data_IF_618728911838
#
_entry.id   IF_618728911838
#
_cell.length_a   1.000
_cell.length_b   1.000
_cell.length_c   1.000
_cell.angle_alpha   90.00
_cell.angle_beta   90.00
_cell.angle_gamma   90.00
#
_symmetry.space_group_name_H-M   'P 1'
#
loop_
_entity.id
_entity.type
_entity.pdbx_description
1 polymer ?
#
# COMPACT_ATOMS: atom_id res chain seq x y z
N UNK A 1 27.87 70.31 -37.39
CA UNK A 1 27.09 70.30 -36.60
C UNK A 1 25.23 69.97 -36.44
N UNK A 2 25.18 68.67 -36.98
CA UNK A 2 23.49 68.50 -36.93
C UNK A 2 23.27 67.58 -35.96
N UNK A 3 22.50 68.14 -35.16
CA UNK A 3 21.67 67.07 -34.38
C UNK A 3 20.43 66.14 -34.68
N UNK A 4 20.69 65.20 -34.92
CA UNK A 4 19.63 63.91 -35.23
C UNK A 4 18.79 63.68 -34.33
N UNK A 5 17.57 63.66 -34.35
CA UNK A 5 16.17 63.39 -33.10
C UNK A 5 16.19 62.92 -33.64
N UNK A 6 16.50 61.38 -33.67
CA UNK A 6 15.72 59.83 -33.21
C UNK A 6 14.61 59.67 -32.28
N UNK A 7 13.77 59.68 -32.49
CA UNK A 7 12.07 59.43 -32.05
C UNK A 7 12.58 58.21 -32.01
N UNK A 8 12.39 57.96 -30.40
CA UNK A 8 11.44 56.07 -30.63
C UNK A 8 10.62 55.73 -30.41
N UNK A 9 9.38 55.29 -31.34
CA UNK A 9 8.09 54.89 -31.09
C UNK A 9 8.16 54.00 -30.11
N UNK A 10 7.78 53.98 -29.29
CA UNK A 10 7.23 52.31 -28.09
C UNK A 10 6.48 51.93 -28.45
N UNK A 11 6.13 51.16 -29.47
CA UNK A 11 5.16 50.12 -29.37
C UNK A 11 4.46 49.22 -28.34
N UNK A 12 3.63 49.99 -27.82
CA UNK A 12 2.97 49.28 -26.23
C UNK A 12 2.38 48.04 -27.18
N UNK A 13 2.68 47.22 -27.12
CA UNK A 13 1.84 45.46 -27.46
C UNK A 13 0.96 45.77 -25.93
N UNK A 14 0.46 46.01 -26.23
CA UNK A 14 -1.20 45.67 -25.15
C UNK A 14 -1.30 44.43 -25.42
N UNK A 15 -1.24 43.42 -25.24
CA UNK A 15 -1.42 41.75 -25.10
C UNK A 15 -2.96 41.89 -24.31
N UNK A 16 -3.97 42.16 -25.57
CA UNK A 16 -5.37 41.88 -24.74
C UNK A 16 -5.30 40.57 -23.93
N UNK A 17 -5.04 39.98 -23.53
CA UNK A 17 -5.39 39.11 -22.73
C UNK A 17 -6.91 39.07 -22.90
N UNK A 18 -8.09 38.17 -23.49
CA UNK A 18 -8.81 37.68 -23.63
C UNK A 18 -9.28 37.17 -22.61
N UNK A 19 -9.81 37.87 -20.93
CA UNK A 19 -10.36 37.34 -19.55
C UNK A 19 -11.62 37.01 -20.88
N UNK A 20 -11.52 35.43 -20.61
CA UNK A 20 -12.52 34.27 -20.99
C UNK A 20 -13.89 34.91 -20.23
N UNK A 21 -14.71 36.00 -21.05
CA UNK A 21 -15.95 35.90 -20.53
C UNK A 21 -17.00 35.50 -20.33
N UNK A 22 -17.56 34.74 -19.06
CA UNK A 22 -18.64 33.94 -19.14
C UNK A 22 -19.96 34.77 -19.26
N UNK A 23 -20.55 34.55 -20.04
CA UNK A 23 -21.92 35.18 -20.18
C UNK A 23 -22.65 34.52 -19.18
N UNK A 24 -22.82 33.00 -19.21
CA UNK A 24 -24.08 32.23 -18.12
C UNK A 24 -22.95 31.75 -17.18
N UNK A 25 -23.87 31.24 -16.15
CA UNK A 25 -23.71 30.71 -15.11
C UNK A 25 -22.83 29.32 -15.45
N UNK A 26 -23.91 28.40 -16.23
CA UNK A 26 -23.10 27.41 -16.85
C UNK A 26 -22.35 27.02 -17.67
N UNK A 27 -21.79 27.76 -18.23
CA UNK A 27 -20.52 27.78 -19.16
C UNK A 27 -19.15 27.84 -17.65
N UNK A 28 -19.66 28.86 -16.90
CA UNK A 28 -18.25 29.54 -15.75
C UNK A 28 -18.06 27.84 -15.12
N UNK A 29 -19.61 27.05 -14.54
CA UNK A 29 -19.31 26.09 -13.81
C UNK A 29 -18.82 24.52 -15.22
N UNK A 30 -19.31 25.06 -16.39
CA UNK A 30 -18.84 23.98 -17.35
C UNK A 30 -17.63 23.94 -17.17
N UNK A 31 -16.51 25.10 -17.05
CA UNK A 31 -15.25 25.11 -17.36
C UNK A 31 -14.44 24.70 -15.95
N UNK A 32 -14.88 25.04 -14.93
CA UNK A 32 -14.34 24.46 -13.99
C UNK A 32 -14.24 22.89 -13.90
N UNK A 33 -15.74 22.56 -14.03
CA UNK A 33 -16.33 21.01 -13.96
C UNK A 33 -15.02 20.23 -14.94
N UNK A 34 -14.71 20.89 -16.50
CA UNK A 34 -13.58 20.63 -17.42
C UNK A 34 -12.27 20.58 -16.88
N UNK A 35 -12.11 21.32 -16.08
CA UNK A 35 -10.85 21.45 -15.58
C UNK A 35 -10.33 20.25 -14.56
N UNK A 36 -11.53 19.79 -13.94
CA UNK A 36 -11.62 18.38 -12.91
C UNK A 36 -11.56 17.02 -13.89
N UNK A 37 -12.44 17.19 -14.98
CA UNK A 37 -12.59 16.28 -15.52
C UNK A 37 -11.38 15.26 -16.22
N UNK A 38 -10.60 16.64 -16.82
CA UNK A 38 -9.25 16.46 -17.12
C UNK A 38 -8.07 15.80 -16.12
N UNK A 39 -8.03 16.24 -15.27
CA UNK A 39 -7.48 15.88 -13.81
C UNK A 39 -7.71 14.34 -13.44
N UNK A 40 -8.81 13.68 -13.56
CA UNK A 40 -9.52 12.74 -13.09
C UNK A 40 -9.06 11.29 -13.97
N UNK A 41 -9.31 12.33 -15.43
CA UNK A 41 -8.61 11.19 -16.42
C UNK A 41 -7.28 10.76 -16.26
N UNK A 42 -6.59 11.62 -16.00
CA UNK A 42 -5.01 11.80 -15.75
C UNK A 42 -4.89 10.37 -14.98
N UNK A 43 -5.72 10.74 -13.79
CA UNK A 43 -5.50 9.80 -12.57
C UNK A 43 -5.93 8.79 -12.36
N UNK A 44 -6.93 8.16 -13.68
CA UNK A 44 -7.52 6.92 -14.21
C UNK A 44 -6.57 6.67 -14.68
N UNK A 45 -5.35 7.15 -15.62
CA UNK A 45 -4.55 6.19 -16.75
C UNK A 45 -3.07 5.79 -16.03
N UNK A 46 -3.43 6.97 -14.84
CA UNK A 46 -2.14 6.57 -14.05
C UNK A 46 -2.37 5.15 -13.20
N UNK A 47 -3.32 5.68 -12.55
CA UNK A 47 -3.88 4.07 -11.17
C UNK A 47 -4.43 2.77 -12.27
N UNK A 48 -4.07 3.03 -13.73
CA UNK A 48 -4.76 2.08 -14.31
C UNK A 48 -3.59 0.90 -14.70
N UNK A 49 -2.90 2.39 -15.26
CA UNK A 49 -1.26 1.51 -15.51
C UNK A 49 -0.39 0.73 -14.03
N UNK A 50 -0.21 1.49 -13.24
CA UNK A 50 0.19 0.93 -12.11
C UNK A 50 -0.42 -0.43 -12.01
N UNK A 51 -1.91 -0.42 -11.80
CA UNK A 51 -2.60 -1.77 -11.23
C UNK A 51 -2.20 -2.91 -12.58
N UNK A 52 -1.84 -2.84 -13.58
CA UNK A 52 -2.24 -3.47 -14.72
C UNK A 52 -0.32 -3.95 -15.34
N UNK A 53 0.45 -3.49 -14.10
CA UNK A 53 2.02 -3.80 -14.35
C UNK A 53 2.54 -3.92 -15.73
N UNK A 54 2.42 -1.83 -15.80
CA UNK A 54 3.00 -1.59 -16.90
C UNK A 54 4.38 -1.27 -16.65
N UNK A 55 5.58 -0.98 -17.23
CA UNK A 55 7.01 -1.22 -16.58
C UNK A 55 7.14 0.63 -15.80
N UNK A 56 7.64 0.52 -14.32
CA UNK A 56 7.59 1.78 -13.66
C UNK A 56 7.78 2.54 -14.66
N UNK A 57 8.81 3.08 -15.41
CA UNK A 57 9.30 3.92 -16.10
C UNK A 57 8.12 4.97 -16.61
N UNK A 58 7.01 3.97 -17.49
CA UNK A 58 5.84 4.29 -17.74
C UNK A 58 4.92 4.60 -16.88
N UNK A 59 4.53 4.13 -15.46
CA UNK A 59 3.82 4.60 -14.09
C UNK A 59 4.53 5.57 -13.80
N UNK A 60 5.41 6.19 -13.46
CA UNK A 60 6.32 7.43 -13.55
C UNK A 60 6.23 8.60 -14.34
N UNK A 61 5.87 8.35 -15.79
CA UNK A 61 5.64 9.35 -16.43
C UNK A 61 4.13 10.03 -16.63
N UNK A 62 3.19 8.66 -16.37
CA UNK A 62 2.31 8.62 -16.07
C UNK A 62 1.41 9.98 -14.26
N UNK A 63 2.75 9.96 -13.62
CA UNK A 63 2.00 10.72 -12.66
C UNK A 63 2.80 12.12 -12.57
N UNK A 64 3.89 11.70 -13.21
CA UNK A 64 4.28 13.40 -13.86
C UNK A 64 3.20 14.25 -14.41
N UNK A 65 2.47 13.57 -15.43
CA UNK A 65 1.17 14.08 -16.47
C UNK A 65 0.41 14.60 -15.78
N UNK A 66 0.47 13.34 -14.61
CA UNK A 66 -1.00 13.54 -13.16
C UNK A 66 -0.72 15.17 -13.01
N UNK A 67 0.56 15.25 -12.71
CA UNK A 67 1.16 16.58 -11.89
C UNK A 67 0.87 17.72 -12.34
N UNK A 68 1.33 17.87 -13.72
CA UNK A 68 0.96 18.42 -15.05
C UNK A 68 -0.18 19.11 -15.10
N UNK A 69 -0.94 18.37 -15.73
CA UNK A 69 -2.32 18.88 -15.60
C UNK A 69 -3.18 18.85 -14.15
N UNK A 70 -2.67 18.82 -12.90
CA UNK A 70 -3.10 19.55 -11.81
C UNK A 70 -2.93 21.10 -11.31
N UNK A 71 -1.33 21.24 -11.92
CA UNK A 71 -0.93 22.56 -12.02
C UNK A 71 -1.48 23.31 -12.91
N UNK A 72 -1.45 23.16 -14.22
CA UNK A 72 -2.58 23.46 -15.43
C UNK A 72 -3.56 23.68 -14.95
N UNK A 73 -4.63 23.04 -14.62
CA UNK A 73 -5.98 23.06 -14.36
C UNK A 73 -6.22 24.23 -13.15
N UNK A 74 -5.24 23.96 -12.31
CA UNK A 74 -5.38 24.70 -11.29
C UNK A 74 -4.96 26.53 -11.93
N UNK A 75 -4.19 27.05 -12.69
CA UNK A 75 -3.58 27.62 -13.15
C UNK A 75 -5.10 28.22 -14.30
N UNK A 76 -5.59 27.51 -15.21
CA UNK A 76 -6.37 27.92 -15.71
C UNK A 76 -7.97 28.38 -15.15
N UNK A 77 -8.27 27.63 -14.10
CA UNK A 77 -9.32 27.95 -13.09
C UNK A 77 -8.47 29.15 -12.05
N UNK A 78 -7.51 29.60 -11.99
CA UNK A 78 -7.38 30.71 -11.23
C UNK A 78 -7.45 31.68 -11.80
N UNK A 79 -6.75 31.80 -13.28
CA UNK A 79 -7.58 32.60 -14.25
C UNK A 79 -8.68 33.51 -14.70
N UNK A 80 -9.65 32.54 -14.22
CA UNK A 80 -11.16 33.17 -14.48
C UNK A 80 -10.95 34.26 -13.67
N UNK A 81 -11.86 34.92 -14.64
CA UNK A 81 -12.77 36.28 -13.90
C UNK A 81 -13.67 35.72 -12.83
N UNK A 82 -14.04 36.75 -11.47
CA UNK A 82 -15.01 36.11 -11.09
C UNK A 82 -16.13 36.26 -11.55
N UNK A 83 -17.63 35.53 -11.35
CA UNK A 83 -18.58 35.59 -12.09
C UNK A 83 -19.42 36.38 -11.42
N UNK A 84 -20.09 37.56 -11.95
CA UNK A 84 -20.40 38.96 -11.83
C UNK A 84 -19.63 39.24 -10.33
N UNK A 85 -18.53 39.41 -10.61
CA UNK A 85 -17.58 39.66 -9.28
C UNK A 85 -17.40 38.81 -8.25
N UNK A 86 -18.24 37.73 -7.97
CA UNK A 86 -18.32 36.66 -7.20
C UNK A 86 -17.12 35.48 -7.66
N UNK A 87 -16.49 35.32 -6.93
CA UNK A 87 -14.96 34.73 -6.59
C UNK A 87 -14.94 33.28 -5.87
N UNK A 88 -16.14 32.91 -5.03
CA UNK A 88 -16.02 32.09 -4.11
C UNK A 88 -16.01 30.67 -4.27
N UNK A 89 -16.66 30.12 -5.46
CA UNK A 89 -16.53 28.91 -6.20
C UNK A 89 -15.37 28.83 -7.16
N UNK A 90 -15.12 29.94 -7.63
CA UNK A 90 -13.52 29.89 -8.23
C UNK A 90 -12.53 29.78 -7.39
N UNK A 91 -12.51 30.10 -6.34
CA UNK A 91 -11.95 30.05 -5.07
C UNK A 91 -11.58 28.81 -4.61
N UNK A 92 -12.62 28.24 -4.42
CA UNK A 92 -12.94 27.12 -3.60
C UNK A 92 -12.15 25.96 -4.55
N UNK A 93 -12.48 25.91 -5.67
CA UNK A 93 -11.74 25.29 -6.86
C UNK A 93 -10.20 25.33 -6.98
N UNK A 94 -10.00 26.21 -7.26
CA UNK A 94 -8.53 26.50 -6.98
C UNK A 94 -8.09 25.91 -5.51
N UNK A 95 -8.04 25.93 -4.45
CA UNK A 95 -8.38 25.71 -3.24
C UNK A 95 -7.80 23.86 -2.75
N UNK A 96 -8.95 23.12 -4.19
CA UNK A 96 -9.21 22.24 -4.06
C UNK A 96 -8.17 21.64 -4.78
N UNK A 97 -7.89 22.03 -5.83
CA UNK A 97 -6.66 21.77 -7.26
C UNK A 97 -5.28 21.57 -6.25
N UNK A 98 -4.99 22.67 -5.30
CA UNK A 98 -3.74 23.27 -4.21
C UNK A 98 -4.01 22.09 -3.47
N UNK A 99 -4.95 21.62 -2.99
CA UNK A 99 -4.84 20.50 -2.15
C UNK A 99 -4.33 19.34 -2.78
N UNK A 100 -5.26 19.08 -3.76
CA UNK A 100 -4.82 17.66 -4.72
C UNK A 100 -3.22 17.73 -4.93
N UNK A 101 -2.80 19.02 -5.83
CA UNK A 101 -1.34 18.67 -6.09
C UNK A 101 -0.72 17.99 -4.86
N UNK A 102 -0.76 18.73 -3.71
CA UNK A 102 0.22 18.94 -2.43
C UNK A 102 0.06 17.54 -2.05
N UNK A 103 -0.72 17.09 -1.85
CA UNK A 103 -1.13 15.46 -2.11
C UNK A 103 -0.55 14.53 -2.19
N UNK A 104 -0.27 14.42 -4.13
CA UNK A 104 -0.45 13.91 -5.11
C UNK A 104 1.71 14.10 -4.88
N UNK A 105 2.01 15.05 -4.90
CA UNK A 105 3.83 15.54 -5.06
C UNK A 105 4.10 15.18 -3.65
N UNK A 106 3.79 15.88 -2.68
CA UNK A 106 4.05 15.38 -1.14
C UNK A 106 3.53 14.61 -0.44
N UNK A 107 2.76 14.41 0.32
CA UNK A 107 1.87 13.52 0.66
C UNK A 107 2.37 11.93 0.40
N UNK A 108 2.07 11.94 -0.97
CA UNK A 108 2.10 10.49 -2.08
C UNK A 108 4.10 10.10 -1.60
N UNK A 109 4.71 11.60 -1.89
CA UNK A 109 6.13 10.99 -1.79
C UNK A 109 6.58 10.38 -0.45
N UNK A 110 5.71 11.14 0.54
CA UNK A 110 6.42 10.24 1.73
C UNK A 110 6.22 9.09 1.74
N UNK A 111 4.93 8.80 1.79
CA UNK A 111 4.24 7.60 1.51
C UNK A 111 5.23 6.30 1.16
N UNK A 112 5.46 6.71 -0.11
CA UNK A 112 6.30 5.82 -0.96
C UNK A 112 8.06 5.85 -0.24
N UNK A 113 8.72 6.99 0.26
CA UNK A 113 9.34 6.54 1.27
C UNK A 113 9.05 5.85 1.88
N UNK A 114 8.19 5.83 3.16
CA UNK A 114 8.27 5.15 3.85
C UNK A 114 7.69 3.39 3.80
N UNK A 115 7.60 3.08 2.49
CA UNK A 115 7.07 1.64 2.14
C UNK A 115 8.02 0.91 2.69
N UNK A 116 9.69 1.20 2.51
CA UNK A 116 10.99 -0.11 2.43
C UNK A 116 10.82 0.30 4.42
N UNK A 117 10.08 1.10 4.94
CA UNK A 117 10.58 1.52 6.50
C UNK A 117 9.31 0.44 7.03
N UNK A 118 8.52 0.49 6.20
CA UNK A 118 6.97 0.07 6.79
C UNK A 118 6.91 -1.62 6.74
N UNK A 119 8.07 -2.32 5.95
CA UNK A 119 8.25 -3.51 5.92
C UNK A 119 8.81 -4.00 7.03
N UNK A 120 9.62 -3.56 7.78
CA UNK A 120 10.12 -3.88 8.94
C UNK A 120 9.66 -4.10 10.30
N UNK A 121 7.98 -3.27 10.74
CA UNK A 121 7.29 -4.15 11.62
C UNK A 121 6.20 -3.82 11.08
N UNK A 122 5.24 -4.80 12.22
CA UNK A 122 3.77 -4.69 11.45
C UNK A 122 3.10 -3.19 11.78
N UNK A 123 3.82 -2.79 13.16
CA UNK A 123 3.29 -1.32 13.51
C UNK A 123 3.66 0.08 13.33
N UNK A 124 4.72 -0.36 12.38
CA UNK A 124 5.04 0.40 11.00
C UNK A 124 4.39 0.45 9.79
N UNK A 125 3.96 -0.72 9.24
CA UNK A 125 2.98 -1.06 8.83
C UNK A 125 1.48 -0.34 8.11
N UNK A 126 0.99 -0.87 9.69
CA UNK A 126 -0.49 -0.79 10.22
C UNK A 126 -0.38 1.07 10.58
N UNK A 127 0.69 1.92 10.72
CA UNK A 127 0.96 3.26 10.24
C UNK A 127 1.02 3.79 8.98
N UNK A 128 1.55 3.29 8.42
CA UNK A 128 2.06 3.21 6.73
C UNK A 128 0.35 3.18 5.84
N UNK A 129 -0.38 2.44 6.19
CA UNK A 129 -1.82 2.08 5.83
C UNK A 129 -2.92 3.24 6.36
N UNK A 130 -2.53 3.42 7.69
CA UNK A 130 -3.55 4.40 8.09
C UNK A 130 -2.69 5.69 7.35
N UNK A 131 -1.55 6.32 7.02
CA UNK A 131 -1.33 7.12 6.39
C UNK A 131 -2.03 7.38 5.21
N UNK A 132 -2.32 6.43 4.58
CA UNK A 132 -2.57 6.25 2.73
C UNK A 132 -4.39 6.59 3.08
N UNK A 133 -4.77 6.03 3.80
CA UNK A 133 -6.50 6.22 4.18
C UNK A 133 -6.33 7.28 4.49
N UNK A 134 -5.63 8.51 5.48
CA UNK A 134 -5.87 10.07 6.05
C UNK A 134 -5.96 10.57 4.77
N UNK A 135 -4.62 10.30 3.97
CA UNK A 135 -4.70 10.95 2.51
C UNK A 135 -5.98 11.00 1.91
N UNK A 136 -7.13 9.82 1.71
CA UNK A 136 -8.23 9.67 0.99
C UNK A 136 -9.15 10.69 1.81
N UNK A 137 -9.24 10.23 2.83
CA UNK A 137 -9.70 11.19 3.64
C UNK A 137 -10.26 12.94 3.12
N UNK A 138 -8.84 13.00 3.46
CA UNK A 138 -8.48 14.74 3.30
C UNK A 138 -8.64 15.00 1.69
N UNK A 139 -8.50 14.17 0.53
CA UNK A 139 -8.73 14.79 -0.42
C UNK A 139 -10.43 14.79 -1.09
N UNK A 140 -11.04 13.30 0.14
CA UNK A 140 -12.91 13.66 0.00
C UNK A 140 -13.24 14.63 0.87
N UNK A 141 -13.05 15.33 2.19
CA UNK A 141 -13.04 16.69 2.81
C UNK A 141 -13.10 17.64 2.00
N UNK A 142 -11.98 17.78 0.31
CA UNK A 142 -12.03 18.50 0.12
C UNK A 142 -12.43 19.11 -1.26
N UNK A 143 -12.70 17.46 -1.82
CA UNK A 143 -13.82 17.31 -2.91
C UNK A 143 -15.34 17.45 -2.16
N UNK A 144 -15.57 17.31 -0.96
CA UNK A 144 -17.31 17.93 -0.42
C UNK A 144 -17.14 19.50 0.13
N UNK A 145 -16.22 19.44 0.17
CA UNK A 145 -15.81 21.22 0.46
C UNK A 145 -16.39 22.26 -0.77
N UNK A 146 -15.37 21.25 -1.68
CA UNK A 146 -15.27 22.05 -3.31
C UNK A 146 -17.34 21.88 -4.23
N UNK A 147 -17.99 20.55 -4.06
CA UNK A 147 -19.24 20.15 -4.21
C UNK A 147 -20.24 21.28 -3.19
N UNK A 148 -19.78 21.61 -1.74
CA UNK A 148 -20.84 22.83 -1.59
C UNK A 148 -20.93 24.04 -1.69
N UNK A 149 -19.73 24.56 -2.04
CA UNK A 149 -19.49 25.87 -2.68
C UNK A 149 -20.26 25.75 -4.20
N UNK A 150 -20.31 24.24 -4.94
CA UNK A 150 -20.72 24.71 -6.35
C UNK A 150 -21.73 24.62 -5.96
N UNK A 151 -22.95 24.13 -5.29
CA UNK A 151 -24.78 23.98 -4.79
C UNK A 151 -24.87 25.48 -4.82
N UNK A 152 -23.49 26.46 -4.10
CA UNK A 152 -23.87 27.58 -3.55
C UNK A 152 -24.13 28.52 -4.18
N UNK A 153 -23.30 28.51 -5.56
CA UNK A 153 -23.18 29.18 -6.87
C UNK A 153 -24.06 28.32 -7.39
N UNK A 154 -24.72 27.42 -7.72
CA UNK A 154 -25.79 26.93 -8.45
C UNK A 154 -27.36 27.79 -7.65
N UNK A 155 -27.12 27.57 -6.41
CA UNK A 155 -28.39 28.29 -6.31
C UNK A 155 -28.71 29.59 -6.31
N UNK A 156 -27.59 30.36 -6.14
CA UNK A 156 -27.20 31.79 -6.42
C UNK A 156 -27.34 32.46 -7.67
N UNK A 157 -27.13 31.80 -8.79
CA UNK A 157 -27.36 32.00 -9.84
C UNK A 157 -28.30 31.54 -11.00
N UNK A 158 -29.55 30.64 -10.19
CA UNK A 158 -30.53 29.86 -10.70
C UNK A 158 -30.23 29.07 -11.59
N UNK A 159 -29.07 27.99 -11.04
CA UNK A 159 -28.58 26.78 -12.35
C UNK A 159 -29.39 25.75 -11.58
N UNK A 160 -30.02 24.72 -12.06
CA UNK A 160 -30.28 23.29 -11.83
C UNK A 160 -29.22 22.58 -11.98
N UNK A 161 -28.63 21.82 -10.53
CA UNK A 161 -27.37 21.01 -11.21
C UNK A 161 -28.17 19.39 -11.22
N UNK A 162 -27.76 19.10 -12.33
CA UNK A 162 -28.08 17.62 -12.73
C UNK A 162 -27.55 16.81 -12.15
N UNK A 163 -27.83 15.71 -11.26
CA UNK A 163 -26.92 14.63 -10.87
C UNK A 163 -26.64 13.53 -11.73
N UNK A 164 -25.85 13.69 -12.95
CA UNK A 164 -25.02 12.85 -14.14
C UNK A 164 -24.39 11.98 -13.02
N UNK A 165 -24.49 10.33 -13.11
CA UNK A 165 -23.30 9.29 -12.26
C UNK A 165 -22.21 9.85 -13.49
N UNK A 166 -21.12 9.93 -13.06
CA UNK A 166 -19.87 10.01 -13.93
C UNK A 166 -19.27 8.83 -14.12
N UNK A 167 -19.04 8.14 -15.36
CA UNK A 167 -18.74 6.71 -14.88
C UNK A 167 -17.26 7.05 -14.30
N UNK A 168 -16.84 7.96 -14.68
CA UNK A 168 -15.34 8.36 -14.13
C UNK A 168 -15.51 8.32 -12.67
N UNK A 169 -16.57 9.43 -12.29
CA UNK A 169 -16.52 9.12 -10.73
C UNK A 169 -16.75 7.42 -10.47
N UNK A 170 -17.26 6.97 -10.92
CA UNK A 170 -18.29 5.54 -10.05
C UNK A 170 -16.58 4.77 -10.35
N UNK A 171 -16.00 4.77 -11.57
CA UNK A 171 -14.27 3.98 -11.48
C UNK A 171 -13.60 4.87 -10.94
N UNK A 172 -13.33 5.92 -9.63
CA UNK A 172 -12.52 6.13 -8.86
C UNK A 172 -12.77 5.80 -7.47
N UNK A 173 -14.46 5.71 -7.39
CA UNK A 173 -14.72 5.11 -6.05
C UNK A 173 -14.51 3.63 -6.06
N UNK A 174 -14.93 3.01 -6.93
CA UNK A 174 -14.70 1.23 -7.13
C UNK A 174 -12.82 1.36 -7.05
N UNK A 175 -12.03 2.53 -7.01
CA UNK A 175 -10.52 1.45 -6.68
C UNK A 175 -10.31 2.36 -5.36
N UNK A 176 -11.15 3.40 -4.58
CA UNK A 176 -11.42 3.82 -3.16
C UNK A 176 -11.85 2.25 -2.24
N UNK A 177 -12.98 1.97 -3.37
CA UNK A 177 -13.24 0.13 -2.06
C UNK A 177 -12.88 -0.26 -2.31
N UNK A 178 -11.94 -1.05 -3.26
CA UNK A 178 -10.76 -1.52 -3.58
C UNK A 178 -9.64 -2.02 -2.55
N UNK A 179 -9.05 -0.72 -2.40
CA UNK A 179 -7.68 -0.26 -1.68
C UNK A 179 -8.30 -0.54 -0.24
N UNK A 180 -9.49 -0.28 0.16
CA UNK A 180 -9.67 -0.42 1.83
C UNK A 180 -9.89 -1.65 1.84
N UNK A 181 -10.50 -2.56 1.21
CA UNK A 181 -10.72 -3.99 1.21
C UNK A 181 -9.24 -4.70 1.34
N UNK A 182 -8.07 -4.47 0.47
CA UNK A 182 -7.31 -4.82 0.31
C UNK A 182 -6.61 -4.68 1.78
N UNK A 183 -6.54 -3.20 1.71
CA UNK A 183 -6.03 -3.09 3.08
C UNK A 183 -6.13 -4.13 4.42
N UNK A 184 -7.40 -4.40 5.04
CA UNK A 184 -8.03 -4.67 5.68
C UNK A 184 -7.14 -6.36 6.33
N UNK A 185 -7.04 -6.80 4.52
CA UNK A 185 -6.60 -8.23 4.26
C UNK A 185 -5.10 -8.47 4.81
N UNK A 186 -4.32 -7.31 3.97
CA UNK A 186 -3.32 -7.30 3.90
C UNK A 186 -2.73 -6.84 5.35
N UNK A 187 -3.45 -6.12 6.00
CA UNK A 187 -2.68 -6.57 7.70
C UNK A 187 -3.25 -7.34 8.37
N UNK A 188 -3.99 -8.57 8.33
CA UNK A 188 -4.46 -9.57 8.65
C UNK A 188 -3.30 -10.35 8.21
N UNK A 189 -2.61 -10.33 6.85
CA UNK A 189 -1.98 -11.09 6.17
C UNK A 189 -0.53 -10.75 7.18
N UNK A 190 0.07 -9.48 6.92
CA UNK A 190 0.96 -9.06 7.29
C UNK A 190 1.54 -9.00 8.65
N UNK A 191 0.72 -9.55 10.02
CA UNK A 191 1.28 -9.71 11.23
C UNK A 191 1.79 -10.53 11.51
N UNK A 192 0.91 -11.92 10.62
CA UNK A 192 1.39 -13.16 11.12
C UNK A 192 2.89 -13.50 10.04
N UNK A 193 2.69 -12.64 9.08
CA UNK A 193 4.28 -13.17 8.28
C UNK A 193 5.31 -12.30 8.74
N UNK A 194 5.53 -11.14 9.21
CA UNK A 194 6.15 -10.36 10.10
C UNK A 194 6.90 -11.43 11.48
N UNK A 195 6.18 -11.98 11.93
CA UNK A 195 6.36 -12.83 13.45
C UNK A 195 6.59 -14.00 12.55
N UNK A 196 6.54 -14.70 11.64
CA UNK A 196 7.82 -15.50 11.14
C UNK A 196 8.65 -15.26 10.76
N UNK A 197 8.83 -14.38 10.34
CA UNK A 197 10.34 -13.61 9.80
C UNK A 197 11.31 -13.61 11.60
N UNK A 198 10.66 -13.40 12.69
CA UNK A 198 11.29 -13.31 13.74
C UNK A 198 11.41 -14.59 14.21
N UNK A 199 10.66 -15.46 14.48
CA UNK A 199 10.86 -16.95 14.72
C UNK A 199 11.85 -17.22 13.48
N UNK A 200 11.98 -17.07 12.30
CA UNK A 200 13.29 -17.79 11.75
C UNK A 200 14.73 -17.17 12.12
N UNK A 201 14.52 -15.89 12.34
CA UNK A 201 15.69 -15.39 12.82
C UNK A 201 16.04 -15.95 14.11
N UNK A 202 15.32 -16.19 15.34
CA UNK A 202 15.24 -17.01 16.29
C UNK A 202 16.31 -18.11 15.93
N UNK A 203 15.15 -19.12 15.51
CA UNK A 203 16.29 -20.16 14.93
C UNK A 203 17.25 -20.16 14.64
N UNK A 204 17.91 -19.24 13.38
CA UNK A 204 19.04 -19.13 12.84
C UNK A 204 19.84 -18.74 14.11
N UNK A 205 19.29 -17.83 15.07
CA UNK A 205 20.55 -17.43 16.28
C UNK A 205 20.72 -18.81 17.55
N UNK A 206 19.73 -20.04 16.98
CA UNK A 206 19.95 -20.46 17.78
C UNK A 206 19.54 -19.84 19.48
N UNK A 207 17.93 -19.27 19.36
CA UNK A 207 17.94 -18.28 20.43
C UNK A 207 16.40 -19.25 20.92
N UNK A 208 17.05 -20.71 22.13
CA UNK A 208 15.66 -21.39 22.19
C UNK A 208 14.41 -20.38 22.80
N UNK A 209 14.34 -19.41 23.79
CA UNK A 209 13.73 -18.62 24.26
C UNK A 209 12.70 -17.89 22.99
N UNK A 210 13.75 -17.56 21.85
CA UNK A 210 13.00 -16.68 21.47
C UNK A 210 12.00 -17.61 20.54
N UNK A 211 12.08 -18.60 20.10
CA UNK A 211 12.06 -19.56 19.31
C UNK A 211 10.60 -19.85 20.01
N UNK A 212 10.04 -20.33 21.03
CA UNK A 212 9.30 -20.54 21.92
C UNK A 212 8.19 -19.08 22.16
N UNK A 213 8.66 -18.16 22.10
CA UNK A 213 8.18 -17.02 22.20
C UNK A 213 7.49 -16.82 20.60
N UNK A 214 8.26 -16.78 20.04
CA UNK A 214 8.03 -15.99 18.44
C UNK A 214 6.93 -17.37 18.07
N UNK A 215 7.16 -18.84 18.30
CA UNK A 215 6.28 -19.67 18.15
C UNK A 215 4.85 -19.06 18.92
N UNK A 216 4.72 -18.85 20.11
CA UNK A 216 3.32 -18.83 20.37
C UNK A 216 2.74 -17.88 20.02
N UNK A 217 3.46 -16.64 19.34
CA UNK A 217 3.17 -15.33 19.20
C UNK A 217 2.76 -15.68 17.25
N UNK A 218 2.99 -16.25 16.91
CA UNK A 218 2.31 -16.67 15.45
C UNK A 218 1.60 -17.41 15.52
N UNK A 219 1.19 -18.23 16.26
CA UNK A 219 -0.02 -19.30 16.70
C UNK A 219 -1.00 -18.28 16.74
N UNK A 220 -0.62 -17.48 18.05
CA UNK A 220 -1.97 -16.52 17.97
C UNK A 220 -2.01 -15.75 17.24
N UNK A 221 -1.38 -15.33 16.80
CA UNK A 221 -1.55 -14.05 15.29
C UNK A 221 -2.65 -14.76 14.13
N UNK A 222 -1.91 -16.29 13.63
CA UNK A 222 -2.52 -16.24 12.81
C UNK A 222 -3.55 -16.87 13.28
N UNK A 223 -4.39 -17.31 14.33
CA UNK A 223 -5.48 -17.47 14.60
C UNK A 223 -6.70 -16.74 14.71
N UNK A 224 -6.36 -15.66 15.54
CA UNK A 224 -6.57 -14.31 15.65
C UNK A 224 -7.40 -13.81 14.31
N UNK A 225 -6.45 -14.10 13.01
CA UNK A 225 -6.43 -13.50 11.91
C UNK A 225 -7.39 -14.26 11.04
N UNK A 226 -7.39 -15.42 11.14
CA UNK A 226 -8.72 -16.93 11.10
C UNK A 226 -9.96 -16.17 11.43
N UNK A 227 -10.18 -15.53 12.24
CA UNK A 227 -11.24 -15.30 13.15
C UNK A 227 -11.86 -13.91 12.36
N UNK A 228 -10.78 -12.43 12.45
CA UNK A 228 -11.21 -11.91 11.91
C UNK A 228 -11.54 -11.84 10.12
N UNK A 229 -11.02 -12.36 9.33
CA UNK A 229 -11.30 -13.15 8.12
C UNK A 229 -12.84 -13.52 7.99
N UNK A 230 -13.76 -14.19 8.81
CA UNK A 230 -14.41 -14.54 8.62
C UNK A 230 -15.40 -13.14 8.63
N UNK A 231 -15.44 -12.00 9.34
CA UNK A 231 -16.32 -11.26 9.14
C UNK A 231 -16.05 -10.10 7.96
N UNK A 232 -15.23 -10.42 7.34
CA UNK A 232 -14.36 -9.50 5.56
C UNK A 232 -15.82 -10.39 4.95
N UNK A 233 -16.45 -9.17 4.46
CA UNK A 233 -17.37 -9.78 3.14
C UNK A 233 -16.75 -9.57 1.63
N UNK A 234 -16.92 -10.50 0.72
CA UNK A 234 -16.41 -9.99 -0.56
C UNK A 234 -16.52 -8.95 -0.91
N UNK A 235 -15.72 -9.03 -1.76
CA UNK A 235 -15.85 -7.21 -2.61
C UNK A 235 -16.11 -7.54 -3.87
N UNK A 236 -17.40 -7.21 -3.99
CA UNK A 236 -18.44 -7.70 -5.48
C UNK A 236 -18.69 -8.77 -5.60
N UNK A 237 -18.40 -9.49 -4.62
CA UNK A 237 -18.61 -10.97 -4.87
C UNK A 237 -17.21 -11.98 -4.91
N UNK A 238 -16.03 -11.34 -4.95
CA UNK A 238 -14.75 -11.59 -5.30
C UNK A 238 -13.87 -12.05 -3.47
N UNK A 239 -14.12 -13.07 -3.20
CA UNK A 239 -13.32 -14.05 -2.45
C UNK A 239 -11.97 -14.09 -2.59
N UNK A 240 -11.31 -13.71 -3.39
CA UNK A 240 -10.04 -14.88 -3.97
C UNK A 240 -8.75 -14.31 -2.66
N UNK A 241 -8.85 -12.78 -2.69
CA UNK A 241 -7.49 -12.18 -1.72
C UNK A 241 -7.87 -12.87 -0.15
N UNK A 242 -8.92 -12.92 -0.17
CA UNK A 242 -9.06 -13.55 1.68
C UNK A 242 -9.14 -14.94 1.60
N UNK A 243 -8.95 -15.77 0.64
CA UNK A 243 -9.15 -17.24 0.37
C UNK A 243 -7.47 -17.40 0.60
N UNK A 244 -6.81 -16.26 -0.17
CA UNK A 244 -5.51 -16.51 0.19
C UNK A 244 -4.86 -16.67 1.02
N UNK A 245 -5.10 -15.48 1.86
CA UNK A 245 -4.78 -14.80 3.27
C UNK A 245 -4.82 -16.60 4.27
N UNK A 246 -6.25 -16.77 3.94
CA UNK A 246 -6.83 -17.63 4.67
C UNK A 246 -5.91 -19.02 4.88
N UNK A 247 -5.68 -19.38 3.35
CA UNK A 247 -4.69 -20.32 3.04
C UNK A 247 -2.86 -20.48 3.94
N UNK A 248 -2.53 -18.74 3.82
CA UNK A 248 -0.97 -18.22 4.71
C UNK A 248 -1.26 -18.54 6.02
N UNK A 249 -2.82 -18.03 6.32
CA UNK A 249 -2.74 -18.17 8.04
C UNK A 249 -2.55 -19.87 8.58
N UNK A 250 -3.72 -20.79 8.18
CA UNK A 250 -3.29 -21.86 8.10
C UNK A 250 -2.51 -22.76 8.10
N UNK A 251 -1.26 -22.40 6.72
CA UNK A 251 -0.08 -22.66 7.33
C UNK A 251 0.88 -22.25 8.12
N UNK A 252 0.59 -21.25 8.45
CA UNK A 252 1.03 -20.92 9.66
C UNK A 252 0.98 -21.22 11.34
N UNK A 253 -0.53 -22.05 11.66
CA UNK A 253 -1.23 -22.58 12.64
C UNK A 253 -0.85 -24.50 12.44
N UNK A 254 -0.56 -24.64 10.83
CA UNK A 254 -0.02 -26.17 11.21
C UNK A 254 1.98 -25.85 11.68
N UNK A 255 2.33 -24.69 10.67
CA UNK A 255 3.91 -24.68 11.17
C UNK A 255 4.58 -24.66 12.51
N UNK A 256 3.29 -24.29 13.07
CA UNK A 256 3.54 -24.36 14.78
C UNK A 256 2.88 -25.78 14.97
N UNK A 257 1.69 -25.99 14.84
CA UNK A 257 1.52 -26.93 15.99
C UNK A 257 2.38 -28.64 15.05
N UNK A 258 2.63 -28.60 14.20
CA UNK A 258 2.81 -29.94 13.32
C UNK A 258 4.13 -30.11 13.69
N UNK A 259 5.33 -29.23 13.35
CA UNK A 259 6.46 -29.11 12.54
C UNK A 259 7.61 -28.00 14.25
N UNK A 260 6.96 -27.45 14.86
CA UNK A 260 8.03 -26.31 15.41
C UNK A 260 8.31 -27.38 17.04
N UNK A 261 8.03 -28.48 16.98
CA UNK A 261 8.27 -29.23 17.60
C UNK A 261 9.05 -30.10 17.65
N UNK A 262 9.41 -30.41 16.33
CA UNK A 262 10.63 -31.08 15.82
C UNK A 262 12.02 -30.09 16.01
N UNK A 263 11.95 -28.79 15.62
CA UNK A 263 12.97 -27.42 15.54
C UNK A 263 13.35 -27.76 17.12
N UNK A 264 12.36 -27.57 18.27
CA UNK A 264 12.54 -27.61 19.47
C UNK A 264 13.46 -28.73 19.84
N UNK A 265 13.02 -29.99 19.56
CA UNK A 265 13.64 -31.62 19.97
C UNK A 265 14.98 -31.14 19.37
N UNK A 266 15.18 -30.83 18.22
CA UNK A 266 16.76 -30.36 17.35
C UNK A 266 17.88 -29.46 18.61
N UNK A 267 16.63 -28.66 18.71
CA UNK A 267 18.28 -27.32 19.73
C UNK A 267 18.20 -27.99 21.08
N UNK A 268 17.06 -28.58 21.79
CA UNK A 268 17.22 -29.50 23.09
C UNK A 268 18.21 -30.59 23.42
N UNK A 269 18.27 -31.24 22.30
CA UNK A 269 19.34 -32.34 21.51
C UNK A 269 20.80 -31.68 21.39
N UNK A 270 20.69 -31.01 20.92
CA UNK A 270 22.32 -30.06 20.56
C UNK A 270 22.79 -29.57 21.39
N UNK A 271 22.06 -28.86 22.71
CA UNK A 271 22.56 -28.72 23.99
C UNK A 271 23.28 -29.54 25.21
N UNK A 272 22.39 -30.61 25.30
CA UNK A 272 22.44 -32.11 26.03
C UNK A 272 23.64 -32.32 25.09
N UNK A 273 24.15 -32.76 23.86
CA UNK A 273 24.87 -33.32 23.30
C UNK A 273 26.21 -32.23 23.11
N UNK A 274 25.92 -30.87 23.20
CA UNK A 274 27.02 -29.95 23.48
C UNK A 274 27.75 -30.45 24.99
N UNK A 275 26.93 -30.56 26.02
CA UNK A 275 27.37 -30.43 27.42
C UNK A 275 28.32 -32.20 27.95
N UNK A 276 27.28 -33.08 27.18
CA UNK A 276 28.01 -34.59 26.85
C UNK A 276 29.12 -34.51 26.26
N UNK A 277 29.33 -34.09 25.05
CA UNK A 277 30.66 -33.31 24.71
C UNK A 277 32.07 -32.95 25.45
N UNK A 278 31.56 -32.08 26.07
CA UNK A 278 32.30 -31.20 26.73
C UNK A 278 33.06 -31.95 27.52
N UNK A 279 32.14 -32.81 28.41
CA UNK A 279 32.84 -33.16 29.64
C UNK A 279 33.49 -34.79 29.21
N UNK A 280 33.13 -35.29 28.17
CA UNK A 280 33.96 -36.68 27.67
C UNK A 280 35.16 -35.98 27.31
N UNK A 281 35.36 -34.77 26.61
CA UNK A 281 36.62 -34.23 26.12
C UNK A 281 37.78 -33.57 26.85
N UNK A 282 36.99 -33.58 28.37
CA UNK A 282 37.91 -33.45 29.66
C UNK A 282 38.40 -34.53 29.75
N UNK A 283 38.59 -35.84 29.53
CA UNK A 283 38.72 -37.09 30.04
C UNK A 283 39.69 -37.65 29.57
N UNK A 284 40.88 -38.29 30.11
CA UNK A 284 42.06 -38.49 29.70
C UNK A 284 41.93 -40.07 29.42
N UNK A 285 41.01 -40.62 30.12
CA UNK A 285 40.41 -42.14 30.31
C UNK A 285 38.77 -42.36 30.61
N UNK A 286 38.22 -42.07 29.77
CA UNK A 286 37.19 -42.36 30.27
C UNK A 286 36.52 -44.05 30.19
N UNK A 287 35.77 -43.69 31.19
CA UNK A 287 34.98 -45.20 31.49
C UNK A 287 34.17 -45.56 30.09
N UNK A 288 33.98 -47.10 30.27
CA UNK A 288 32.90 -47.70 29.47
C UNK A 288 31.70 -46.98 29.31
N UNK A 289 30.59 -46.91 30.13
CA UNK A 289 29.63 -45.81 30.57
C UNK A 289 29.74 -44.09 29.89
N UNK A 290 30.94 -43.86 29.93
CA UNK A 290 31.15 -43.17 29.08
C UNK A 290 31.41 -42.78 28.03
N UNK A 291 31.80 -43.93 27.43
CA UNK A 291 32.00 -44.03 26.18
C UNK A 291 30.33 -43.95 25.18
N UNK A 292 29.81 -45.03 25.72
CA UNK A 292 28.50 -45.38 25.63
C UNK A 292 27.70 -43.82 25.66
N UNK A 293 27.54 -43.41 26.01
CA UNK A 293 26.65 -42.24 26.53
C UNK A 293 27.24 -41.11 25.41
N UNK A 294 28.54 -40.68 25.28
CA UNK A 294 28.92 -40.24 24.47
C UNK A 294 28.05 -40.64 22.79
N UNK A 295 28.54 -41.97 22.52
CA UNK A 295 28.51 -42.70 21.22
C UNK A 295 26.63 -42.75 21.24
N UNK A 296 25.90 -42.66 22.04
CA UNK A 296 24.34 -42.37 21.95
C UNK A 296 24.22 -41.03 22.11
N UNK A 297 24.71 -40.08 22.51
CA UNK A 297 24.81 -38.14 22.22
C UNK A 297 24.71 -38.22 20.68
N UNK A 298 26.19 -38.92 20.35
CA UNK A 298 26.06 -38.76 18.75
C UNK A 298 25.31 -39.01 17.88
N UNK A 299 24.52 -40.33 18.36
CA UNK A 299 23.42 -40.95 17.18
C UNK A 299 22.18 -40.16 17.76
N UNK A 300 22.09 -39.83 18.82
CA UNK A 300 20.76 -38.92 18.86
C UNK A 300 21.04 -37.57 18.81
N UNK A 301 22.06 -36.82 18.11
CA UNK A 301 22.26 -35.52 17.24
C UNK A 301 21.60 -35.93 15.79
N UNK A 302 22.36 -36.64 15.75
CA UNK A 302 22.51 -37.01 14.23
C UNK A 302 21.01 -37.13 13.42
N UNK A 303 20.24 -38.28 14.58
CA UNK A 303 18.67 -38.52 13.98
C UNK A 303 17.93 -37.30 14.35
N UNK A 304 18.64 -35.94 15.67
CA UNK A 304 17.88 -34.58 15.46
C UNK A 304 17.73 -34.14 14.39
N UNK A 305 19.21 -33.99 14.08
CA UNK A 305 19.66 -33.13 12.69
C UNK A 305 19.28 -33.52 11.56
N UNK A 306 18.74 -34.85 11.13
CA UNK A 306 17.90 -35.32 10.01
C UNK A 306 16.78 -35.07 10.03
N UNK A 307 15.82 -35.19 10.72
CA UNK A 307 14.46 -35.02 11.00
C UNK A 307 14.71 -33.57 11.24
N UNK A 308 15.08 -32.52 11.74
CA UNK A 308 14.97 -30.69 11.49
C UNK A 308 15.74 -30.53 9.69
N UNK A 309 16.51 -30.96 9.01
CA UNK A 309 16.77 -30.90 7.74
C UNK A 309 15.89 -30.93 6.74
N UNK A 310 14.92 -32.56 7.20
CA UNK A 310 13.85 -33.24 6.10
C UNK A 310 12.64 -31.95 6.47
N UNK A 311 12.32 -31.74 8.11
CA UNK A 311 11.35 -30.96 8.22
C UNK A 311 11.43 -29.54 7.68
N UNK A 312 12.91 -28.74 8.12
CA UNK A 312 12.97 -27.39 6.96
C UNK A 312 12.86 -27.57 5.92
N UNK A 313 13.00 -28.88 5.03
CA UNK A 313 12.84 -28.25 3.60
C UNK A 313 11.30 -28.50 3.25
N UNK A 314 10.69 -29.15 4.25
CA UNK A 314 9.32 -28.93 3.61
C UNK A 314 8.64 -27.81 4.10
N UNK A 315 8.79 -27.52 4.87
CA UNK A 315 8.57 -26.32 5.43
C UNK A 315 8.76 -25.11 4.29
N UNK A 316 9.98 -24.91 3.74
CA UNK A 316 10.10 -23.98 2.99
C UNK A 316 9.53 -24.03 1.91
N UNK A 317 9.45 -25.31 1.41
CA UNK A 317 8.40 -25.73 -0.17
C UNK A 317 7.00 -25.36 0.53
N UNK A 318 6.61 -25.43 1.34
CA UNK A 318 5.10 -25.14 1.98
C UNK A 318 4.85 -23.60 1.46
N UNK A 319 5.86 -22.84 2.40
CA UNK A 319 6.23 -21.53 2.89
C UNK A 319 5.97 -20.20 1.20
N UNK A 320 6.66 -21.30 0.35
CA UNK A 320 7.19 -20.60 -0.94
C UNK A 320 5.92 -21.04 -1.69
N UNK A 321 5.29 -21.99 -1.46
CA UNK A 321 3.64 -22.24 -2.52
C UNK A 321 2.54 -21.56 -1.58
N UNK A 322 2.52 -21.12 -0.43
CA UNK A 322 1.49 -20.42 -0.28
C UNK A 322 1.89 -18.87 0.03
N UNK A 323 3.21 -18.28 -0.15
CA UNK A 323 3.53 -17.26 -0.43
C UNK A 323 3.15 -16.60 -2.46
N UNK A 324 3.68 -17.93 -2.78
CA UNK A 324 3.25 -17.42 -4.65
C UNK A 324 1.76 -17.87 -4.40
N UNK A 325 0.74 -18.26 -4.04
CA UNK A 325 -0.51 -18.17 -3.88
C UNK A 325 -1.12 -16.48 -4.03
N UNK A 326 -0.51 -16.43 -2.42
CA UNK A 326 -0.99 -14.80 -2.07
C UNK A 326 -0.50 -13.56 -3.14
N UNK A 327 0.60 -13.82 -3.47
CA UNK A 327 1.21 -12.87 -4.48
C UNK A 327 0.42 -12.75 -6.03
N UNK A 328 -0.24 -14.25 -6.71
CA UNK A 328 -0.76 -13.88 -7.37
C UNK A 328 -1.82 -14.10 -7.35
N UNK A 329 -2.69 -13.62 -6.28
CA UNK A 329 -4.19 -13.45 -5.72
C UNK A 329 -4.15 -11.96 -5.70
N UNK A 330 -3.55 -11.53 -4.72
CA UNK A 330 -3.42 -10.10 -5.32
C UNK A 330 -3.06 -9.51 -6.62
N UNK A 331 -2.53 -9.96 -7.38
CA UNK A 331 -1.86 -9.51 -8.53
C UNK A 331 -3.41 -9.76 -9.10
N UNK A 332 -4.04 -10.98 -9.16
CA UNK A 332 -4.94 -11.04 -9.72
C UNK A 332 -6.41 -10.28 -9.49
N UNK A 333 -6.48 -9.66 -8.22
CA UNK A 333 -7.68 -9.68 -7.83
C UNK A 333 -7.17 -7.48 -8.40
N UNK A 334 -6.44 -6.79 -8.01
CA UNK A 334 -6.10 -5.46 -8.62
C UNK A 334 -6.00 -5.75 -10.53
N UNK A 335 -5.65 -6.63 -10.76
CA UNK A 335 -6.14 -6.97 -12.37
C UNK A 335 -7.30 -6.61 -13.03
N UNK A 336 -8.08 -7.42 -12.32
CA UNK A 336 -9.30 -7.77 -12.33
C UNK A 336 -10.19 -7.22 -11.81
N UNK A 337 -10.33 -6.12 -11.05
CA UNK A 337 -11.05 -4.76 -10.23
C UNK A 337 -10.53 -3.29 -10.09
N UNK A 338 -9.03 -3.40 -11.10
CA UNK A 338 -8.86 -2.05 -11.05
C UNK A 338 -9.63 -1.59 -12.34
N UNK A 339 -10.10 -0.49 -12.88
CA UNK A 339 -10.85 -0.21 -14.32
C UNK A 339 -9.65 -0.15 -15.22
N UNK A 340 -9.66 -0.50 -16.59
CA UNK A 340 -8.82 -0.33 -17.31
C UNK A 340 -9.17 0.86 -18.30
N UNK A 341 -8.06 2.10 -18.26
CA UNK A 341 -8.54 3.36 -18.56
C UNK A 341 -7.47 3.74 -19.44
N UNK A 342 -7.40 4.09 -20.51
CA UNK A 342 -6.28 4.32 -21.77
C UNK A 342 -5.90 5.96 -21.13
#
# INVERSE_FOLDING_TARGET
MKYLFTLLYLLSFSTFTHAQDFENPGDYMGFISKQQENVSKKFMSYTSASAHGKKEKKVEALRNKLLDEVQESRMNISGMPGYKTDKSYRDSAVSFMKLYYNVLNEDYSKIINMEEIAEQSYDAMEAYLLMEEKVSEKLNEGNERMKAAQKVFAAKNNVNLINSQSELGDMMQQVHDMNLYHHQIYLIFFKPFKQEAYLLEAIEKNNITGIEQNKNSLLKYAQDGLVKLNSIKPFKGDNSIAAACKTMLNFYVKEVNDKMGTVSDFFLTKERFATIKKEFEKKSNPTKAEIDAYNKGVADINKASNAYNQNNQTLNQQRTEALNNWNSAIKTFFDGHTPHYK
#
